data_IF_568131546202
#
_entry.id   IF_568131546202
#
_cell.length_a   1.000
_cell.length_b   1.000
_cell.length_c   1.000
_cell.angle_alpha   90.00
_cell.angle_beta   90.00
_cell.angle_gamma   90.00
#
_symmetry.space_group_name_H-M   'P 1'
#
loop_
_entity.id
_entity.type
_entity.pdbx_description
1 polymer ?
#
# COMPACT_ATOMS: atom_id res chain seq x y z
N UNK A 1 17.22 18.95 11.27
CA UNK A 1 17.71 18.26 10.24
C UNK A 1 17.33 17.08 10.00
N UNK A 2 16.00 17.39 8.97
CA UNK A 2 14.95 16.60 8.50
C UNK A 2 15.93 15.26 6.94
N UNK A 3 16.07 14.06 7.78
CA UNK A 3 16.74 13.09 7.43
C UNK A 3 16.58 13.19 5.62
N UNK A 4 17.04 12.84 4.60
CA UNK A 4 16.37 12.56 3.49
C UNK A 4 15.89 11.67 3.45
N UNK A 5 16.15 10.65 3.45
CA UNK A 5 15.59 9.32 3.63
C UNK A 5 14.22 8.92 4.94
N UNK A 6 13.88 10.32 5.32
CA UNK A 6 12.67 10.26 6.06
C UNK A 6 11.64 10.96 5.48
N UNK A 7 10.64 9.60 4.83
CA UNK A 7 9.68 9.61 4.63
C UNK A 7 8.83 10.20 5.57
N UNK A 8 7.83 11.48 4.40
CA UNK A 8 7.20 12.52 5.66
C UNK A 8 5.87 11.57 6.19
N UNK A 9 5.28 12.44 7.33
CA UNK A 9 3.97 11.79 8.04
C UNK A 9 3.32 11.58 7.18
N UNK A 10 2.45 12.54 6.51
CA UNK A 10 1.21 12.69 5.75
C UNK A 10 1.72 11.30 5.09
N UNK A 11 2.83 11.25 4.40
CA UNK A 11 2.68 10.29 3.61
C UNK A 11 2.66 8.79 3.41
N UNK A 12 2.76 8.30 4.87
CA UNK A 12 2.77 7.87 5.83
C UNK A 12 1.67 7.13 5.59
N UNK A 13 0.66 8.26 6.39
CA UNK A 13 -0.50 8.19 6.91
C UNK A 13 -1.83 8.18 5.59
N UNK A 14 -0.92 8.44 4.74
CA UNK A 14 -1.99 8.02 3.13
C UNK A 14 -1.68 7.14 3.10
N UNK A 15 -0.64 6.14 3.21
CA UNK A 15 -0.45 5.06 2.20
C UNK A 15 -0.91 3.84 3.27
N UNK A 16 -0.76 4.58 4.50
CA UNK A 16 -1.59 3.10 5.66
C UNK A 16 -3.25 3.24 5.54
N UNK A 17 -3.82 4.68 5.25
CA UNK A 17 -4.88 5.02 5.02
C UNK A 17 -5.58 3.72 3.59
N UNK A 18 -4.96 4.41 2.38
CA UNK A 18 -5.10 3.74 1.12
C UNK A 18 -4.75 2.05 1.14
N UNK A 19 -4.09 1.85 2.32
CA UNK A 19 -3.81 0.39 2.25
C UNK A 19 -4.67 -0.73 2.87
N UNK A 20 -5.20 -0.21 3.79
CA UNK A 20 -6.07 -0.18 4.76
C UNK A 20 -7.73 0.12 4.32
N UNK A 21 -8.02 0.37 3.27
CA UNK A 21 -9.55 0.73 2.60
C UNK A 21 -9.46 -0.36 1.63
N UNK A 22 -7.85 0.08 0.78
CA UNK A 22 -7.80 -1.32 0.20
C UNK A 22 -8.30 -2.48 0.43
N UNK A 23 -7.49 -3.15 1.82
CA UNK A 23 -8.17 -4.43 2.23
C UNK A 23 -9.43 -4.59 2.87
N UNK A 24 -9.88 -3.27 2.98
CA UNK A 24 -11.16 -3.47 3.39
C UNK A 24 -12.17 -3.63 2.36
N UNK A 25 -12.11 -3.09 1.29
CA UNK A 25 -12.64 -2.64 0.21
C UNK A 25 -12.56 -5.01 -0.41
N UNK A 26 -11.28 -5.35 -0.47
CA UNK A 26 -11.21 -6.66 -1.18
C UNK A 26 -11.79 -7.70 0.28
N UNK A 27 -11.65 -7.86 0.81
CA UNK A 27 -12.59 -8.44 2.59
C UNK A 27 -14.19 -8.43 1.99
N UNK A 28 -14.76 -6.90 1.81
CA UNK A 28 -16.05 -6.93 1.13
C UNK A 28 -16.18 -7.61 -0.41
N UNK A 29 -15.29 -8.10 -0.91
CA UNK A 29 -15.54 -8.22 -2.50
C UNK A 29 -15.46 -7.23 -3.73
N UNK A 30 -14.89 -6.28 -3.30
CA UNK A 30 -15.30 -5.28 -4.44
C UNK A 30 -13.58 -5.05 -4.79
N UNK A 31 -13.62 -5.66 -5.81
CA UNK A 31 -12.63 -5.86 -6.67
C UNK A 31 -12.17 -4.77 -7.30
N UNK A 32 -13.01 -3.74 -7.53
CA UNK A 32 -12.89 -2.34 -8.61
C UNK A 32 -12.56 -1.52 -7.51
N UNK A 33 -13.18 -1.56 -6.74
CA UNK A 33 -12.74 -0.74 -5.31
C UNK A 33 -11.13 -0.71 -4.77
N UNK A 34 -11.03 -2.47 -4.89
CA UNK A 34 -9.84 -2.36 -4.08
C UNK A 34 -8.53 -2.68 -5.19
N UNK A 35 -8.47 -2.78 -6.08
CA UNK A 35 -8.02 -2.18 -7.55
C UNK A 35 -7.79 -0.92 -7.49
N UNK A 36 -8.65 0.14 -7.68
CA UNK A 36 -8.65 1.56 -7.07
C UNK A 36 -7.66 2.26 -6.66
N UNK A 37 -7.97 1.75 -5.06
CA UNK A 37 -6.76 1.89 -4.16
C UNK A 37 -5.42 1.48 -4.00
N UNK A 38 -5.37 0.02 -4.38
CA UNK A 38 -3.84 -0.26 -4.62
C UNK A 38 -3.27 0.44 -5.93
N UNK A 39 -3.95 1.15 -6.75
CA UNK A 39 -3.05 1.76 -7.93
C UNK A 39 -2.96 3.12 -7.53
N UNK A 40 -3.31 3.80 -6.53
CA UNK A 40 -3.38 5.12 -5.85
C UNK A 40 -2.41 4.64 -4.83
N UNK A 41 -2.60 3.91 -4.20
CA UNK A 41 -0.77 3.21 -3.49
C UNK A 41 0.33 3.49 -4.13
N UNK A 42 0.34 2.44 -5.10
CA UNK A 42 1.29 2.38 -5.39
C UNK A 42 2.05 3.75 -6.67
N UNK A 43 0.65 4.32 -7.14
CA UNK A 43 1.25 5.62 -7.47
C UNK A 43 1.69 6.80 -6.30
N UNK A 44 1.25 6.60 -5.03
CA UNK A 44 1.73 7.40 -3.64
C UNK A 44 3.18 6.98 -3.36
N UNK A 45 3.43 5.65 -3.61
CA UNK A 45 4.99 4.97 -3.12
C UNK A 45 5.67 5.47 -4.23
N UNK A 46 5.44 5.79 -5.32
CA UNK A 46 6.20 5.78 -6.44
C UNK A 46 6.79 6.98 -6.38
N UNK A 47 5.73 8.23 -6.54
CA UNK A 47 6.37 9.72 -6.46
C UNK A 47 6.76 10.18 -5.10
N UNK A 48 6.38 9.59 -3.66
CA UNK A 48 6.40 10.40 -2.46
C UNK A 48 7.44 9.37 -1.72
N UNK A 49 7.68 8.47 -1.76
CA UNK A 49 8.90 7.13 -1.02
C UNK A 49 10.02 7.68 -1.61
N UNK A 50 11.15 7.56 -1.06
CA UNK A 50 12.27 7.99 -1.63
C UNK A 50 13.00 6.62 -1.83
N UNK A 51 13.97 6.72 -3.11
CA UNK A 51 13.96 5.74 -4.13
C UNK A 51 14.74 4.21 -2.89
N UNK A 52 14.34 3.12 -2.99
CA UNK A 52 15.12 2.04 -2.22
C UNK A 52 14.06 1.16 -1.78
N UNK A 53 14.66 0.01 -0.68
CA UNK A 53 13.94 -1.14 -0.52
C UNK A 53 12.27 -0.74 -0.35
N UNK A 54 12.37 -0.24 1.05
CA UNK A 54 10.98 0.40 1.21
C UNK A 54 10.06 0.90 -0.02
N UNK A 55 10.31 1.41 -0.80
CA UNK A 55 9.53 1.66 -2.13
C UNK A 55 8.78 0.77 -2.50
N UNK A 56 10.45 0.48 -3.22
CA UNK A 56 10.17 -1.82 -4.00
C UNK A 56 9.09 -2.54 -3.11
N UNK A 57 9.16 -2.86 -1.59
CA UNK A 57 8.47 -3.46 -1.23
C UNK A 57 6.71 -2.99 -1.46
N UNK A 58 6.78 -1.63 -0.68
CA UNK A 58 5.58 -1.35 -1.02
C UNK A 58 4.99 -1.27 -2.14
N UNK A 59 5.64 -1.15 -3.32
CA UNK A 59 5.10 -1.23 -4.70
C UNK A 59 4.96 -2.80 -5.08
N UNK A 60 5.63 -3.93 -4.82
CA UNK A 60 5.41 -5.01 -4.72
C UNK A 60 4.68 -5.54 -4.21
N UNK A 61 3.95 -4.99 -2.99
CA UNK A 61 2.81 -5.59 -2.34
C UNK A 61 1.63 -5.14 -2.75
N UNK A 62 1.74 -4.04 -3.23
CA UNK A 62 0.39 -3.46 -4.11
C UNK A 62 0.23 -4.42 -5.44
N UNK A 63 1.22 -4.40 -6.45
CA UNK A 63 1.02 -5.17 -7.31
C UNK A 63 0.50 -7.19 -6.53
N UNK A 64 1.39 -7.61 -5.86
CA UNK A 64 0.56 -8.80 -5.33
C UNK A 64 -0.43 -9.11 -4.82
N UNK A 65 -1.48 -7.48 -4.23
CA UNK A 65 -2.60 -7.37 -3.57
C UNK A 65 -3.24 -7.59 -4.61
N UNK A 66 -3.26 -6.92 -5.94
CA UNK A 66 -3.82 -6.39 -7.37
C UNK A 66 -4.33 -7.67 -8.49
N UNK A 67 -3.23 -8.42 -7.99
CA UNK A 67 -2.75 -9.80 -8.64
C UNK A 67 -3.65 -10.85 -8.04
N UNK A 68 -3.75 -10.92 -6.79
CA UNK A 68 -4.63 -11.75 -5.74
C UNK A 68 -6.68 -11.43 -5.90
N UNK A 69 -6.62 -10.26 -6.28
CA UNK A 69 -7.91 -9.76 -6.67
C UNK A 69 -9.11 -11.26 -6.42
N UNK A 70 -8.85 -11.86 -7.31
CA UNK A 70 -10.16 -12.95 -7.46
C UNK A 70 -10.16 -13.50 -6.36
N UNK A 71 -8.98 -13.68 -5.11
CA UNK A 71 -9.40 -14.02 -3.67
C UNK A 71 -9.25 -13.03 -2.68
N UNK A 72 -10.16 -12.25 -2.36
CA UNK A 72 -10.14 -11.23 -1.24
C UNK A 72 -9.73 -11.61 -0.59
N UNK A 73 -9.81 -12.92 0.23
CA UNK A 73 -8.43 -13.29 1.62
C UNK A 73 -7.24 -13.01 1.23
N UNK A 74 -6.84 -13.68 0.05
CA UNK A 74 -5.63 -13.32 -0.34
C UNK A 74 -4.78 -11.90 -0.84
N UNK A 75 -5.77 -10.90 -1.14
CA UNK A 75 -5.39 -9.76 -1.57
C UNK A 75 -5.21 -8.96 -0.34
N UNK A 76 -6.71 -9.23 0.63
CA UNK A 76 -6.88 -8.52 1.81
C UNK A 76 -4.63 -8.86 2.39
N UNK A 77 -4.57 -10.05 3.00
CA UNK A 77 -3.34 -10.32 2.94
C UNK A 77 -2.51 -9.73 2.57
N UNK A 78 -1.80 -9.31 1.46
CA UNK A 78 -1.06 -8.69 0.68
C UNK A 78 -1.22 -7.15 1.12
N UNK A 79 -2.10 -6.70 1.04
CA UNK A 79 -2.46 -4.94 1.21
C UNK A 79 -1.98 -4.80 3.17
N UNK A 80 -2.56 -5.63 3.80
CA UNK A 80 -1.63 -5.56 5.16
C UNK A 80 -0.25 -5.80 5.58
N UNK A 81 0.08 -6.25 4.85
CA UNK A 81 1.79 -7.27 4.66
C UNK A 81 2.42 -6.04 4.12
N UNK A 82 2.19 -5.50 2.99
CA UNK A 82 2.43 -4.30 2.64
C UNK A 82 1.99 -2.53 3.25
N UNK A 83 1.29 -2.94 4.18
CA UNK A 83 0.88 -1.56 5.25
C UNK A 83 1.81 -1.51 5.86
N UNK A 84 2.37 -2.68 6.98
CA UNK A 84 3.07 -3.09 7.81
C UNK A 84 4.96 -3.02 7.28
N UNK A 85 4.76 -2.71 6.39
CA UNK A 85 6.33 -2.04 6.01
C UNK A 85 6.38 -0.38 5.85
N UNK A 86 5.56 0.14 6.22
CA UNK A 86 5.41 1.58 7.03
C UNK A 86 6.09 1.64 7.67
N UNK A 87 6.81 2.71 8.56
CA UNK A 87 7.70 2.61 9.86
C UNK A 87 6.12 3.00 10.56
N UNK A 88 6.19 2.16 11.78
CA UNK A 88 5.31 2.58 12.93
C UNK A 88 5.96 3.82 13.50
N UNK A 89 4.86 4.22 14.18
CA UNK A 89 5.23 5.99 14.83
C UNK A 89 6.50 5.61 15.88
#
# INVERSE_FOLDING_TARGET
MTDPDEVPHDVRASLGQLLAEARAAAERGDADAARALLDTAETVATNKLPPGERRDRVRWGCAAARDALPNGDLAAAYAAAAAARLPAE
#
